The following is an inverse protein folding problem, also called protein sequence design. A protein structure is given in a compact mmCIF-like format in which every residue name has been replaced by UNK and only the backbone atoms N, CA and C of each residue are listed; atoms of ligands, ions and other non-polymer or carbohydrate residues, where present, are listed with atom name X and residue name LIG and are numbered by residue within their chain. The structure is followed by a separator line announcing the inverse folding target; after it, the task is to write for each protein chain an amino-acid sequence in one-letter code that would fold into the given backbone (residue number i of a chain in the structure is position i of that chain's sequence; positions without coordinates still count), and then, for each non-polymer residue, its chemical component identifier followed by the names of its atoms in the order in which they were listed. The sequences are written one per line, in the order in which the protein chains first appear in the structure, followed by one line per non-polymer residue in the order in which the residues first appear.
data_IF_304856034674
#
_entry.id   IF_304856034674
#
_cell.length_a   1.000
_cell.length_b   1.000
_cell.length_c   1.000
_cell.angle_alpha   90.00
_cell.angle_beta   90.00
_cell.angle_gamma   90.00
#
_symmetry.space_group_name_H-M   'P 1'
#
loop_
_entity.id
_entity.type
_entity.pdbx_description
1 polymer ?
#
# COMPACT_ATOMS: atom_id res chain seq x y z
N UNK A 1 -12.36 -21.22 -10.32
CA UNK A 1 -12.67 -22.44 -9.99
C UNK A 1 -11.54 -21.56 -8.60
N UNK A 2 -11.75 -21.61 -7.45
CA UNK A 2 -10.52 -20.81 -6.62
C UNK A 2 -9.47 -22.28 -6.39
N UNK A 3 -8.09 -21.80 -7.09
CA UNK A 3 -7.01 -22.53 -7.18
C UNK A 3 -5.65 -22.29 -6.22
N UNK A 4 -5.22 -23.24 -5.17
CA UNK A 4 -4.20 -22.49 -4.44
C UNK A 4 -3.01 -23.13 -5.12
N UNK A 5 -3.06 -23.34 -6.18
CA UNK A 5 -1.50 -24.06 -7.25
C UNK A 5 -1.01 -22.56 -7.81
N UNK A 6 0.14 -22.03 -7.37
CA UNK A 6 0.58 -21.37 -8.50
C UNK A 6 0.95 -21.70 -9.81
N UNK A 7 0.93 -20.77 -10.26
CA UNK A 7 1.02 -21.05 -12.14
C UNK A 7 2.73 -21.29 -12.47
N UNK A 8 3.30 -22.13 -12.86
CA UNK A 8 4.63 -21.88 -13.82
C UNK A 8 5.40 -20.31 -13.33
N UNK A 9 5.05 -19.23 -14.23
CA UNK A 9 4.74 -17.80 -14.73
C UNK A 9 5.07 -17.20 -12.83
N UNK A 10 3.90 -17.19 -12.00
CA UNK A 10 4.14 -16.83 -11.04
C UNK A 10 4.70 -17.52 -9.82
N UNK A 11 5.19 -18.76 -9.79
CA UNK A 11 6.70 -19.50 -9.31
C UNK A 11 7.50 -18.72 -9.89
N UNK A 12 8.09 -18.85 -11.43
CA UNK A 12 9.09 -17.56 -11.85
C UNK A 12 9.38 -16.53 -11.15
N UNK A 13 8.53 -15.56 -11.47
CA UNK A 13 8.51 -13.90 -11.11
C UNK A 13 8.52 -14.21 -9.67
N UNK A 14 7.61 -14.87 -8.62
CA UNK A 14 8.52 -15.01 -7.22
C UNK A 14 9.77 -15.52 -6.98
N UNK A 15 10.67 -16.31 -7.80
CA UNK A 15 11.71 -16.70 -7.55
C UNK A 15 13.22 -15.64 -8.10
N UNK A 16 12.11 -14.80 -9.22
CA UNK A 16 13.34 -13.80 -9.53
C UNK A 16 13.40 -12.61 -8.44
N UNK A 17 12.27 -12.08 -7.31
CA UNK A 17 11.63 -10.98 -7.17
C UNK A 17 12.22 -11.73 -5.97
N UNK A 18 12.71 -12.72 -5.30
CA UNK A 18 13.33 -13.12 -4.06
C UNK A 18 14.96 -12.93 -4.28
N UNK A 19 15.53 -13.14 -5.18
CA UNK A 19 16.84 -13.11 -5.81
C UNK A 19 16.90 -11.50 -5.73
N UNK A 20 16.26 -11.18 -6.53
CA UNK A 20 16.74 -9.42 -6.53
C UNK A 20 16.86 -8.78 -4.73
N UNK A 21 15.51 -9.48 -4.32
CA UNK A 21 15.76 -9.08 -2.92
C UNK A 21 16.79 -9.05 -1.81
N UNK A 22 17.21 -10.95 -1.88
CA UNK A 22 18.52 -11.21 -1.39
C UNK A 22 19.56 -10.07 -1.92
N UNK A 23 19.74 -9.95 -3.19
CA UNK A 23 21.34 -9.49 -3.78
C UNK A 23 21.44 -8.36 -3.40
N UNK A 24 20.05 -7.28 -3.51
CA UNK A 24 19.97 -5.90 -3.90
C UNK A 24 19.55 -5.39 -2.67
N UNK A 25 17.95 -5.63 -2.03
CA UNK A 25 17.69 -5.02 -0.98
C UNK A 25 18.23 -5.32 0.48
N UNK A 26 17.89 -6.63 0.64
CA UNK A 26 18.55 -6.92 2.15
C UNK A 26 20.04 -6.80 3.03
N UNK A 27 21.29 -6.22 1.91
CA UNK A 27 22.18 -6.22 1.83
C UNK A 27 22.43 -5.02 2.65
N UNK A 28 21.78 -3.79 2.37
CA UNK A 28 21.28 -2.50 2.29
C UNK A 28 20.73 -2.20 3.33
N UNK A 29 19.68 -2.83 3.14
CA UNK A 29 18.43 -2.21 4.28
C UNK A 29 19.34 -3.11 5.82
N UNK A 30 19.51 -4.39 5.97
CA UNK A 30 19.64 -4.99 7.13
C UNK A 30 20.89 -4.82 7.53
N UNK A 31 21.74 -4.25 7.00
CA UNK A 31 23.35 -3.33 7.64
C UNK A 31 23.10 -2.57 8.89
N UNK A 32 24.02 -3.20 9.90
CA UNK A 32 24.09 -2.87 11.20
C UNK A 32 23.75 -0.89 11.15
N UNK A 33 24.69 -0.50 10.56
CA UNK A 33 24.36 1.00 10.44
C UNK A 33 23.00 1.62 9.91
N UNK A 34 22.16 0.76 8.93
CA UNK A 34 20.87 1.29 9.15
C UNK A 34 19.70 0.82 9.59
N UNK A 35 19.90 0.12 10.29
CA UNK A 35 18.71 -0.29 11.16
C UNK A 35 18.35 0.43 12.37
N UNK A 36 18.94 1.78 12.36
CA UNK A 36 17.95 2.86 13.03
C UNK A 36 16.81 3.95 11.82
N UNK A 37 16.18 3.91 12.44
CA UNK A 37 14.85 4.55 11.51
C UNK A 37 15.27 5.79 10.94
N UNK A 38 16.46 6.99 11.63
CA UNK A 38 17.02 7.87 11.36
C UNK A 38 18.02 7.64 9.66
N UNK A 39 18.18 6.21 9.20
CA UNK A 39 19.14 6.16 8.82
C UNK A 39 18.47 5.08 7.24
N UNK A 40 17.34 5.35 7.58
CA UNK A 40 16.48 4.41 6.47
C UNK A 40 16.43 5.09 4.86
N UNK A 41 17.47 5.59 4.82
CA UNK A 41 17.66 6.07 3.02
C UNK A 41 17.84 5.22 2.60
N UNK A 42 16.90 4.78 1.61
CA UNK A 42 17.37 4.07 0.44
C UNK A 42 17.75 4.61 -0.75
N UNK A 43 18.52 4.22 -1.35
CA UNK A 43 19.31 3.96 -2.42
C UNK A 43 18.59 4.02 -3.80
N UNK A 44 18.65 5.32 -4.44
CA UNK A 44 17.75 5.29 -5.87
C UNK A 44 17.94 4.21 -6.83
N UNK A 45 19.19 3.69 -6.98
CA UNK A 45 19.79 2.07 -7.19
C UNK A 45 18.88 1.18 -7.46
N UNK A 46 18.09 0.85 -6.01
CA UNK A 46 16.95 -0.26 -6.09
C UNK A 46 15.92 0.16 -6.67
N UNK A 47 15.66 0.99 -6.71
CA UNK A 47 14.09 1.60 -7.46
C UNK A 47 14.53 1.47 -9.23
N UNK A 48 15.80 2.26 -9.75
CA UNK A 48 16.05 2.39 -10.78
C UNK A 48 15.94 0.37 -11.21
N UNK A 49 16.77 -0.35 -10.54
CA UNK A 49 17.14 -1.95 -10.90
C UNK A 49 15.58 -2.33 -10.69
N UNK A 50 14.93 -2.43 -9.45
CA UNK A 50 13.17 -2.86 -9.72
C UNK A 50 12.51 -2.29 -10.42
N UNK A 51 12.45 -1.04 -11.31
CA UNK A 51 11.64 -0.40 -12.40
C UNK A 51 12.34 -1.48 -13.65
N UNK A 52 13.55 -1.17 -14.09
CA UNK A 52 14.17 -2.15 -15.37
C UNK A 52 13.62 -3.90 -15.25
N UNK A 53 13.60 -4.47 -14.21
CA UNK A 53 12.94 -5.39 -14.03
C UNK A 53 11.53 -5.46 -13.92
N UNK A 54 10.55 -4.35 -14.66
CA UNK A 54 8.86 -4.23 -14.62
C UNK A 54 8.09 -3.98 -13.21
N UNK A 55 8.61 -3.84 -12.42
CA UNK A 55 8.20 -4.49 -10.78
C UNK A 55 7.64 -3.05 -10.77
N UNK A 56 7.84 -1.97 -11.23
CA UNK A 56 7.16 -0.92 -11.30
C UNK A 56 5.41 -0.30 -12.21
N UNK A 57 5.64 -1.59 -13.17
CA UNK A 57 4.91 -1.57 -14.43
C UNK A 57 4.07 -2.51 -14.19
N UNK A 58 3.85 -3.43 -13.12
CA UNK A 58 3.41 -4.87 -13.06
C UNK A 58 2.24 -5.04 -13.47
N UNK A 59 1.24 -4.00 -12.49
CA UNK A 59 -0.18 -4.52 -13.00
C UNK A 59 -0.69 -3.65 -14.51
N UNK A 60 -0.40 -3.04 -14.72
CA UNK A 60 -0.58 -2.10 -16.05
C UNK A 60 -0.71 -3.09 -17.02
N UNK A 61 -1.39 -2.52 -17.67
CA UNK A 61 -1.91 -4.33 -18.75
C UNK A 61 -0.72 -4.29 -19.77
N UNK A 62 -0.44 -5.56 -20.56
CA UNK A 62 0.24 -5.84 -21.34
C UNK A 62 0.47 -4.47 -22.86
N UNK A 63 -0.69 -4.57 -23.15
CA UNK A 63 -0.96 -3.78 -24.23
C UNK A 63 -0.97 -2.48 -24.40
N UNK A 64 -0.83 -1.84 -23.23
CA UNK A 64 -0.15 -0.15 -22.46
C UNK A 64 1.43 -0.19 -22.21
N UNK A 65 1.96 -1.72 -22.39
CA UNK A 65 3.49 -1.62 -22.04
C UNK A 65 3.70 -2.24 -20.59
N UNK A 66 2.68 -2.22 -19.59
CA UNK A 66 2.92 -3.35 -18.43
C UNK A 66 3.31 -4.69 -18.46
N UNK A 67 3.17 -5.30 -17.66
CA UNK A 67 2.91 -6.93 -17.52
C UNK A 67 1.93 -7.43 -17.26
N UNK A 68 0.63 -6.80 -17.28
CA UNK A 68 -0.55 -7.16 -16.81
C UNK A 68 -1.29 -8.47 -15.79
N UNK A 69 -0.69 -8.25 -14.33
CA UNK A 69 0.27 -9.05 -13.51
C UNK A 69 -1.55 -8.53 -13.32
N UNK A 70 -2.10 -9.84 -12.61
CA UNK A 70 -2.96 -10.10 -11.80
C UNK A 70 -3.65 -9.67 -10.25
N UNK A 71 -4.09 -9.94 -9.52
CA UNK A 71 -4.07 -9.18 -7.75
C UNK A 71 -3.00 -10.40 -7.11
N UNK A 72 -3.27 -11.09 -8.00
CA UNK A 72 -2.61 -12.51 -6.82
C UNK A 72 -1.03 -12.39 -7.09
N UNK A 73 -0.91 -12.17 -8.52
CA UNK A 73 0.82 -11.82 -9.28
C UNK A 73 1.14 -10.65 -8.14
N UNK A 74 0.58 -9.45 -8.28
CA UNK A 74 0.76 -7.74 -7.60
C UNK A 74 1.06 -8.47 -6.36
N UNK A 75 0.36 -9.03 -5.39
CA UNK A 75 0.38 -9.84 -4.42
C UNK A 75 1.99 -10.80 -3.46
N UNK A 76 1.89 -11.41 -4.46
CA UNK A 76 3.22 -12.62 -4.27
C UNK A 76 4.21 -11.09 -4.51
N UNK A 77 4.35 -10.87 -5.47
CA UNK A 77 5.74 -9.77 -5.50
C UNK A 77 5.51 -8.63 -4.46
N UNK A 78 4.97 -8.06 -3.76
CA UNK A 78 4.41 -7.22 -2.65
C UNK A 78 5.10 -7.64 -1.57
N UNK A 79 4.53 -9.21 -1.30
CA UNK A 79 5.34 -10.18 -0.54
C UNK A 79 6.10 -10.14 0.20
N UNK A 80 7.14 -10.22 -1.36
CA UNK A 80 8.45 -10.64 -1.72
C UNK A 80 9.31 -9.74 -1.27
N UNK A 81 8.92 -8.82 -1.72
CA UNK A 81 9.54 -7.30 -1.79
C UNK A 81 9.69 -6.66 -0.12
N UNK A 82 8.47 -6.92 0.63
CA UNK A 82 8.50 -6.76 2.00
C UNK A 82 9.21 -7.39 2.94
N UNK A 83 9.45 -8.64 2.31
CA UNK A 83 10.44 -9.58 2.78
C UNK A 83 12.60 -8.78 2.93
N UNK A 84 12.03 -8.13 1.97
CA UNK A 84 13.23 -6.79 1.82
C UNK A 84 13.37 -5.84 2.83
N UNK A 85 12.06 -5.30 2.50
CA UNK A 85 12.08 -4.05 2.38
C UNK A 85 10.45 -3.26 2.60
N UNK A 86 9.95 -2.80 3.45
CA UNK A 86 8.15 -2.58 3.65
C UNK A 86 8.40 -1.31 3.05
N UNK A 87 9.29 -0.59 2.63
CA UNK A 87 9.20 0.95 2.26
C UNK A 87 9.53 0.95 0.32
N UNK A 88 10.07 0.04 0.54
CA UNK A 88 10.33 -0.46 -1.42
C UNK A 88 8.99 -0.97 -1.70
N UNK A 89 8.95 -1.85 -1.09
CA UNK A 89 7.72 -2.65 -1.11
C UNK A 89 6.59 -1.62 -1.23
N UNK A 90 6.03 -1.00 -0.73
CA UNK A 90 5.10 0.32 -0.67
C UNK A 90 5.23 1.33 -2.18
N UNK A 91 6.32 1.68 -2.21
CA UNK A 91 6.54 2.79 -3.49
C UNK A 91 5.96 1.74 -4.28
N UNK A 92 6.84 0.66 -4.92
CA UNK A 92 6.69 0.16 -6.07
C UNK A 92 5.56 -0.40 -6.17
N UNK A 93 4.63 -1.47 -5.39
CA UNK A 93 3.32 -1.78 -5.37
C UNK A 93 2.03 -0.35 -5.64
N UNK A 94 2.52 0.15 -4.67
CA UNK A 94 1.49 1.40 -4.81
C UNK A 94 1.66 2.28 -6.40
N UNK A 95 2.76 2.15 -6.71
CA UNK A 95 2.62 2.82 -8.42
C UNK A 95 2.25 1.83 -9.21
N UNK A 96 2.47 0.65 -9.20
CA UNK A 96 2.17 -0.57 -10.36
C UNK A 96 0.91 -0.51 -9.97
N UNK A 97 0.02 -0.43 -8.81
CA UNK A 97 -1.84 -0.55 -8.48
C UNK A 97 -2.12 0.54 -9.08
N UNK A 98 -1.52 1.50 -8.98
CA UNK A 98 -2.29 2.83 -9.20
C UNK A 98 -1.96 3.22 -10.86
N UNK A 99 -1.13 2.74 -11.06
CA UNK A 99 -0.70 2.93 -13.01
C UNK A 99 -1.75 2.18 -13.25
N UNK A 100 -2.06 0.60 -12.64
CA UNK A 100 -3.39 0.09 -13.85
C UNK A 100 -4.75 0.28 -13.40
N UNK A 101 -5.15 1.60 -12.16
CA UNK A 101 -5.75 2.25 -12.28
C UNK A 101 -6.12 3.14 -13.02
N UNK A 102 -4.94 4.17 -13.26
CA UNK A 102 -4.97 5.38 -14.19
C UNK A 102 -4.97 5.22 -15.24
N UNK A 103 -4.38 4.37 -15.74
CA UNK A 103 -3.74 3.87 -17.28
C UNK A 103 -4.73 3.16 -17.94
N UNK A 104 -4.91 2.36 -17.24
CA UNK A 104 -6.17 0.80 -17.89
C UNK A 104 -7.64 1.70 -17.78
N UNK A 105 -7.73 1.81 -16.58
CA UNK A 105 -9.38 2.11 -15.87
C UNK A 105 -9.87 4.05 -16.36
N UNK A 106 -9.12 4.58 -15.81
CA UNK A 106 -9.78 6.49 -15.36
C UNK A 106 -9.55 7.08 -16.05
N UNK A 107 -8.20 6.65 -17.14
CA UNK A 107 -7.61 7.98 -17.99
C UNK A 107 -8.38 8.19 -19.42
N UNK A 108 -8.35 9.56 -20.12
CA UNK A 108 -8.98 9.06 -21.59
C UNK A 108 -8.00 9.05 -22.36
N UNK A 109 -8.70 8.77 -23.44
CA UNK A 109 -7.14 8.14 -24.32
C UNK A 109 -6.04 9.40 -24.59
N UNK A 110 -6.75 10.53 -24.74
CA UNK A 110 -5.79 12.20 -24.50
C UNK A 110 -5.24 12.24 -23.32
N UNK A 111 -5.40 11.61 -22.10
CA UNK A 111 -4.64 11.75 -21.06
C UNK A 111 -3.32 10.72 -21.01
N UNK A 112 -3.82 9.43 -21.70
CA UNK A 112 -3.02 8.38 -21.70
C UNK A 112 -1.80 8.78 -22.86
N UNK A 113 -2.02 9.23 -23.78
CA UNK A 113 -1.25 9.58 -24.74
C UNK A 113 -0.32 10.72 -24.38
N UNK A 114 -1.03 11.33 -23.30
CA UNK A 114 -0.05 12.31 -22.61
C UNK A 114 1.26 12.32 -21.98
N UNK A 115 0.82 11.17 -20.91
CA UNK A 115 1.26 10.88 -19.69
C UNK A 115 2.19 9.42 -20.10
N UNK A 116 1.51 8.23 -20.34
CA UNK A 116 1.77 6.94 -20.59
C UNK A 116 3.59 6.79 -21.20
N UNK A 117 3.80 7.15 -22.08
CA UNK A 117 5.03 7.64 -22.49
C UNK A 117 6.10 7.80 -21.78
N UNK A 118 5.91 8.72 -20.83
CA UNK A 118 7.25 8.94 -19.95
C UNK A 118 6.80 8.13 -18.74
N UNK A 119 5.77 7.86 -18.83
CA UNK A 119 5.56 6.32 -17.60
C UNK A 119 6.71 5.14 -17.68
N UNK A 120 6.43 4.68 -18.91
CA UNK A 120 6.68 3.69 -19.13
C UNK A 120 8.71 3.94 -19.74
N UNK A 121 8.78 4.98 -20.27
CA UNK A 121 10.09 5.38 -20.43
C UNK A 121 10.88 5.78 -19.51
N UNK A 122 10.70 6.84 -18.25
CA UNK A 122 11.08 7.13 -17.43
C UNK A 122 11.46 6.00 -15.81
N UNK A 123 12.20 5.62 -15.61
CA UNK A 123 12.62 4.33 -14.45
C UNK A 123 12.17 5.20 -13.27
N UNK A 124 12.05 6.33 -13.08
CA UNK A 124 11.88 6.92 -11.72
C UNK A 124 10.63 7.69 -11.93
N UNK A 125 9.65 7.39 -12.90
CA UNK A 125 8.54 7.69 -12.59
C UNK A 125 7.60 7.14 -11.76
N UNK A 126 7.19 7.44 -10.32
CA UNK A 126 6.43 7.22 -9.50
C UNK A 126 4.95 7.94 -9.72
N UNK A 127 4.07 7.06 -8.81
CA UNK A 127 2.48 7.74 -8.91
C UNK A 127 2.15 8.33 -7.22
N UNK A 128 1.12 8.78 -7.19
CA UNK A 128 0.79 9.50 -5.75
C UNK A 128 -1.00 9.74 -6.43
N UNK A 129 -1.10 9.12 -4.80
CA UNK A 129 -3.05 9.53 -4.97
C UNK A 129 -3.47 10.32 -3.63
N UNK A 130 -3.69 11.60 -3.47
CA UNK A 130 -4.24 12.97 -3.00
C UNK A 130 -5.64 12.44 -2.94
N UNK A 131 -6.22 11.30 -2.45
CA UNK A 131 -7.76 11.09 -2.18
C UNK A 131 -8.53 11.56 -0.72
N UNK A 132 -8.06 11.58 0.47
CA UNK A 132 -8.59 11.81 1.26
C UNK A 132 -7.32 11.90 2.40
N UNK A 133 -7.68 12.85 3.56
CA UNK A 133 -6.71 13.28 4.88
C UNK A 133 -7.07 12.14 5.79
N UNK A 134 -5.84 11.75 5.95
CA UNK A 134 -5.92 10.08 6.61
C UNK A 134 -6.56 9.84 7.79
N UNK A 135 -7.37 11.24 8.65
CA UNK A 135 -7.70 10.78 9.67
C UNK A 135 -9.63 11.80 9.67
N UNK A 136 -10.03 11.40 7.68
CA UNK A 136 -10.71 12.16 7.30
C UNK A 136 -12.67 11.29 8.58
N UNK A 137 -11.96 9.76 8.78
CA UNK A 137 -12.77 9.25 9.32
C UNK A 137 -12.91 9.34 11.01
N UNK A 138 -12.50 9.76 11.00
CA UNK A 138 -12.22 10.28 13.08
C UNK A 138 -13.25 10.64 13.38
N UNK A 139 -13.96 10.43 14.14
CA UNK A 139 -15.43 10.31 15.01
C UNK A 139 -16.38 9.96 13.85
N UNK A 140 -16.05 9.09 13.02
CA UNK A 140 -17.16 8.59 11.91
C UNK A 140 -17.80 7.76 12.69
N UNK A 141 -19.43 7.65 12.11
CA UNK A 141 -20.57 6.38 12.37
C UNK A 141 -20.94 5.91 11.72
N UNK A 142 -20.94 4.32 11.38
CA UNK A 142 -20.77 3.54 10.55
C UNK A 142 -22.63 3.40 10.12
N UNK A 143 -23.34 4.25 10.90
CA UNK A 143 -24.47 4.25 10.84
C UNK A 143 -25.21 5.52 9.80
N UNK A 144 -24.23 6.63 9.69
CA UNK A 144 -24.21 7.65 8.93
C UNK A 144 -23.28 7.75 7.98
N UNK A 145 -23.75 7.98 6.40
CA UNK A 145 -22.90 8.32 5.03
C UNK A 145 -22.41 9.69 6.14
N UNK A 146 -20.93 9.42 5.38
CA UNK A 146 -19.90 10.60 5.08
C UNK A 146 -20.17 11.59 4.30
N UNK A 147 -20.49 12.54 4.70
CA UNK A 147 -20.20 13.90 3.02
C UNK A 147 -19.60 13.52 2.10
N UNK A 148 -19.75 13.24 0.50
CA UNK A 148 -18.49 13.60 -0.11
C UNK A 148 -17.31 14.07 -0.07
N UNK A 149 -17.45 15.32 0.38
CA UNK A 149 -16.77 16.08 0.84
C UNK A 149 -15.59 16.33 1.71
N UNK A 150 -16.15 14.98 2.42
CA UNK A 150 -15.64 14.76 3.92
C UNK A 150 -13.59 14.55 3.44
N UNK A 151 -13.18 15.11 4.01
CA UNK A 151 -11.89 14.37 4.06
C UNK A 151 -10.99 14.57 2.79
N UNK A 152 -11.89 16.15 1.71
CA UNK A 152 -11.44 16.42 0.91
C UNK A 152 -10.86 18.36 0.84
N UNK A 153 -9.42 18.41 1.40
CA UNK A 153 -9.13 19.52 1.81
C UNK A 153 -8.88 20.29 0.39
N UNK A 154 -8.66 20.15 -0.70
CA UNK A 154 -8.67 20.82 -1.76
C UNK A 154 -9.77 21.65 -2.30
N UNK A 155 -9.92 22.98 -2.62
CA UNK A 155 -11.05 23.67 -3.61
C UNK A 155 -10.46 23.42 -4.73
N UNK A 156 -11.43 23.00 -5.78
CA UNK A 156 -11.31 23.31 -7.04
C UNK A 156 -12.10 24.65 -7.96
N UNK A 157 -11.28 25.58 -8.41
CA UNK A 157 -12.49 26.50 -9.10
C UNK A 157 -11.93 26.63 -10.86
N UNK A 158 -13.14 26.36 -11.31
CA UNK A 158 -13.29 26.44 -13.22
C UNK A 158 -13.04 27.81 -13.46
N UNK A 159 -11.71 28.03 -14.11
CA UNK A 159 -11.64 29.08 -14.82
C UNK A 159 -12.73 29.84 -16.11
N UNK A 160 -12.72 31.20 -16.55
CA UNK A 160 -13.31 31.39 -17.59
C UNK A 160 -12.93 30.72 -19.28
N UNK A 161 -11.44 30.75 -19.08
CA UNK A 161 -10.96 29.95 -19.95
C UNK A 161 -10.56 28.25 -20.12
N UNK A 162 -11.29 28.13 -18.87
CA UNK A 162 -11.70 26.26 -19.17
C UNK A 162 -10.83 25.64 -18.01
N UNK A 163 -9.10 26.31 -17.70
CA UNK A 163 -8.27 25.80 -16.74
C UNK A 163 -9.59 25.80 -15.25
N UNK A 164 -8.27 24.68 -14.41
CA UNK A 164 -9.01 24.75 -13.27
C UNK A 164 -7.64 25.49 -12.20
N UNK A 165 -8.07 25.93 -11.19
CA UNK A 165 -7.21 26.86 -10.18
C UNK A 165 -7.37 25.74 -8.85
N UNK A 166 -6.32 24.85 -8.23
CA UNK A 166 -6.00 23.93 -7.24
C UNK A 166 -5.82 25.05 -5.98
N UNK A 167 -6.64 24.65 -4.90
CA UNK A 167 -5.90 25.22 -3.66
C UNK A 167 -6.35 24.62 -2.22
N UNK A 168 -5.22 24.30 -1.79
CA UNK A 168 -5.35 23.84 -0.42
C UNK A 168 -4.19 22.75 -0.20
N UNK A 169 -4.56 22.28 0.78
CA UNK A 169 -2.85 21.21 1.23
C UNK A 169 -3.70 19.99 1.80
N UNK A 170 -2.91 18.69 1.45
CA UNK A 170 -2.89 16.98 1.98
C UNK A 170 -1.66 17.07 3.13
N UNK A 171 -2.26 16.83 4.25
CA UNK A 171 -0.90 16.81 5.55
C UNK A 171 -0.37 15.71 5.22
N UNK A 172 -0.65 14.36 4.29
CA UNK A 172 -0.12 13.17 4.32
C UNK A 172 -0.29 12.60 2.99
N UNK A 173 0.31 12.50 2.06
CA UNK A 173 -0.04 11.63 0.81
C UNK A 173 1.19 10.93 0.35
N UNK A 174 0.26 9.43 0.35
CA UNK A 174 1.53 8.32 0.05
C UNK A 174 2.04 8.58 -1.21
N UNK A 175 3.51 8.30 -1.34
CA UNK A 175 4.28 8.28 -2.56
C UNK A 175 5.13 9.63 -3.24
N UNK A 176 4.03 10.94 -2.07
CA UNK A 176 4.30 12.17 -2.90
C UNK A 176 5.24 12.79 -3.04
N UNK A 177 6.42 12.53 -1.95
CA UNK A 177 7.78 12.71 -2.35
C UNK A 177 9.02 12.26 -3.29
N UNK A 178 7.98 11.50 -3.93
CA UNK A 178 8.54 10.40 -5.15
C UNK A 178 8.17 10.71 -6.77
N UNK A 179 7.09 10.61 -6.54
CA UNK A 179 5.49 10.78 -7.44
C UNK A 179 5.76 12.18 -8.65
N UNK A 180 6.07 11.86 -9.78
CA UNK A 180 6.45 12.39 -10.71
C UNK A 180 4.65 12.69 -11.82
N UNK A 181 3.73 12.66 -11.23
CA UNK A 181 2.03 12.41 -11.39
C UNK A 181 1.52 12.31 -10.11
N UNK A 182 0.53 13.06 -9.23
CA UNK A 182 0.07 13.05 -8.26
C UNK A 182 -1.67 13.33 -8.98
N UNK A 183 -2.79 11.91 -8.91
CA UNK A 183 -3.81 11.75 -9.04
C UNK A 183 -4.43 12.89 -7.78
N UNK A 184 -5.11 14.45 -7.60
CA UNK A 184 -5.59 15.22 -6.77
C UNK A 184 -6.78 15.14 -6.72
N UNK A 185 -7.77 14.60 -5.50
CA UNK A 185 -9.38 14.53 -5.21
C UNK A 185 -9.20 16.61 -5.28
N UNK A 186 -10.28 16.93 -5.08
CA UNK A 186 -10.36 18.33 -5.16
C UNK A 186 -12.00 18.31 -4.70
N UNK A 187 -12.44 19.41 -4.57
CA UNK A 187 -13.90 19.73 -4.29
C UNK A 187 -14.17 21.32 -5.07
N UNK A 188 -14.95 21.14 -5.83
CA UNK A 188 -15.75 22.21 -6.73
C UNK A 188 -16.81 22.93 -5.82
N UNK A 189 -16.82 24.01 -5.71
CA UNK A 189 -17.79 25.08 -4.91
C UNK A 189 -19.44 24.12 -5.35
N UNK A 190 -20.01 23.73 -6.15
CA UNK A 190 -21.14 23.29 -6.45
C UNK A 190 -21.12 22.17 -7.03
N UNK A 191 -20.72 20.94 -6.77
CA UNK A 191 -20.16 19.69 -7.40
C UNK A 191 -19.82 18.91 -6.97
N UNK A 192 -19.83 17.72 -6.65
CA UNK A 192 -19.22 16.71 -6.03
C UNK A 192 -17.59 16.76 -6.54
N UNK A 193 -16.83 15.96 -5.14
CA UNK A 193 -15.39 16.34 -5.51
C UNK A 193 -14.64 15.59 -6.86
N UNK A 194 -13.74 16.01 -7.40
CA UNK A 194 -13.35 15.36 -8.81
C UNK A 194 -11.95 15.01 -8.55
N UNK A 195 -11.67 14.55 -9.28
CA UNK A 195 -9.57 13.73 -9.28
C UNK A 195 -9.59 14.40 -10.49
N UNK A 196 -8.04 15.02 -10.32
CA UNK A 196 -7.23 15.88 -11.65
C UNK A 196 -5.92 15.37 -11.33
N UNK A 197 -5.05 15.07 -12.35
CA UNK A 197 -3.76 14.79 -13.15
C UNK A 197 -3.09 15.94 -12.77
N UNK A 198 -2.33 16.36 -11.75
CA UNK A 198 -0.89 17.01 -11.62
C UNK A 198 0.50 16.56 -11.53
N UNK A 199 0.82 17.24 -12.58
CA UNK A 199 2.19 17.28 -12.44
C UNK A 199 2.99 17.44 -11.45
N UNK A 200 4.06 16.89 -11.03
CA UNK A 200 4.73 17.43 -10.13
C UNK A 200 5.39 18.60 -9.79
N UNK A 201 5.70 19.04 -11.44
CA UNK A 201 6.59 20.27 -11.21
C UNK A 201 5.83 21.20 -11.85
N UNK A 202 4.08 21.01 -11.99
CA UNK A 202 3.43 22.36 -11.95
C UNK A 202 3.87 23.53 -11.50
N UNK A 203 3.13 24.26 -11.49
CA UNK A 203 3.36 26.02 -10.77
C UNK A 203 2.75 25.66 -9.75
N UNK A 204 2.90 26.04 -8.55
CA UNK A 204 1.94 26.12 -7.27
C UNK A 204 2.02 24.77 -6.34
N UNK A 205 2.50 23.41 -7.33
CA UNK A 205 2.93 22.01 -6.20
C UNK A 205 3.84 22.71 -5.80
N UNK A 206 4.00 21.99 -4.11
CA UNK A 206 4.99 21.89 -3.00
C UNK A 206 4.76 20.39 -2.19
N UNK A 207 5.58 19.51 -2.29
CA UNK A 207 5.51 18.34 -1.41
C UNK A 207 6.87 18.94 -0.20
N UNK A 208 6.33 18.51 0.77
CA UNK A 208 7.25 18.18 2.16
C UNK A 208 7.45 17.03 2.74
N UNK A 209 8.43 16.39 2.58
CA UNK A 209 7.99 15.13 3.25
C UNK A 209 8.29 15.30 4.62
N UNK A 210 8.00 14.56 5.79
CA UNK A 210 7.92 14.53 6.94
C UNK A 210 9.58 14.51 7.08
N UNK A 211 9.95 15.06 8.24
CA UNK A 211 11.20 14.85 8.99
C UNK A 211 11.16 13.77 9.72
N UNK A 212 12.27 12.67 9.51
CA UNK A 212 11.97 11.37 10.27
C UNK A 212 11.88 11.82 11.34
N UNK A 213 12.41 12.21 12.18
CA UNK A 213 12.84 12.53 13.40
C UNK A 213 12.51 14.16 13.97
N UNK A 214 12.10 14.74 12.96
CA UNK A 214 12.32 16.13 12.78
C UNK A 214 10.84 17.05 13.65
N UNK A 215 11.04 17.84 14.24
CA UNK A 215 9.49 19.05 14.60
C UNK A 215 9.73 19.69 13.46
N UNK A 216 7.89 19.88 12.44
CA UNK A 216 7.74 20.79 11.14
C UNK A 216 8.87 21.97 11.74
N UNK A 217 8.51 22.51 10.40
CA UNK A 217 8.90 24.09 11.00
C UNK A 217 7.63 25.17 11.22
N UNK A 218 6.38 24.65 12.36
CA UNK A 218 5.25 24.83 12.80
C UNK A 218 5.59 24.30 13.94
N UNK A 219 6.55 23.64 14.50
CA UNK A 219 6.91 23.15 15.79
C UNK A 219 5.95 21.71 16.16
N UNK A 220 5.41 20.96 14.94
CA UNK A 220 4.53 19.79 15.24
C UNK A 220 5.65 18.97 14.81
N UNK A 221 5.75 17.71 15.31
CA UNK A 221 6.63 16.51 15.89
C UNK A 221 5.75 15.74 14.50
N UNK A 222 6.26 15.76 13.31
CA UNK A 222 5.72 14.83 12.49
C UNK A 222 6.50 13.23 12.20
N UNK A 223 6.13 12.65 12.76
CA UNK A 223 6.69 11.09 12.80
C UNK A 223 5.87 10.69 11.40
N UNK A 224 6.65 10.33 10.77
CA UNK A 224 6.34 8.88 9.72
C UNK A 224 5.86 8.08 10.15
N UNK A 225 4.35 7.44 10.47
CA UNK A 225 3.69 6.56 10.55
C UNK A 225 3.16 5.36 9.85
N UNK A 226 3.73 5.77 8.01
CA UNK A 226 3.65 5.71 7.11
C UNK A 226 5.01 4.87 6.48
N UNK A 227 4.48 3.33 5.99
CA UNK A 227 5.87 3.29 5.28
C UNK A 227 5.39 3.73 3.40
N UNK A 228 6.66 3.95 2.96
CA UNK A 228 7.05 4.08 1.66
C UNK A 228 7.75 5.63 1.85
N UNK A 229 7.65 6.36 0.64
CA UNK A 229 7.97 7.75 0.79
C UNK A 229 6.81 9.01 0.40
N UNK A 230 6.08 9.10 1.58
CA UNK A 230 5.23 9.94 1.64
C UNK A 230 5.05 11.44 1.87
N UNK A 231 4.66 12.17 1.96
CA UNK A 231 4.57 13.87 2.16
C UNK A 231 3.21 14.96 2.20
N UNK A 232 3.54 15.63 2.57
CA UNK A 232 2.76 16.90 2.75
C UNK A 232 2.31 17.58 1.24
N UNK A 233 1.25 17.52 0.91
CA UNK A 233 1.31 17.87 -0.91
C UNK A 233 0.39 19.78 -0.57
N UNK A 234 1.47 20.22 -0.90
CA UNK A 234 0.63 21.94 -0.62
C UNK A 234 0.34 22.06 -2.37
N UNK A 235 -1.11 22.91 -2.53
CA UNK A 235 -1.61 23.16 -3.66
C UNK A 235 -1.90 24.85 -3.85
N UNK A 236 -0.90 25.73 -4.36
CA UNK A 236 -0.80 27.46 -4.19
C UNK A 236 -1.01 27.76 -5.51
N UNK A 237 -2.99 28.30 -5.67
CA UNK A 237 -2.67 28.79 -7.00
C UNK A 237 -2.21 27.95 -8.06
N UNK A 238 -2.62 26.41 -8.08
CA UNK A 238 -2.06 25.66 -8.71
C UNK A 238 -2.90 25.08 -10.22
N UNK A 239 -2.60 25.78 -11.37
CA UNK A 239 -2.92 25.62 -12.58
C UNK A 239 -3.16 24.58 -12.85
N UNK A 240 -4.32 23.71 -13.83
CA UNK A 240 -4.16 22.12 -14.64
C UNK A 240 -5.38 23.05 -15.16
N UNK A 241 -4.63 22.32 -17.12
CA UNK A 241 -5.94 22.42 -17.96
C UNK A 241 -7.10 22.13 -17.53
N UNK A 242 -7.62 22.33 -18.53
CA UNK A 242 -9.75 21.75 -18.42
C UNK A 242 -9.86 20.10 -18.27
N UNK A 243 -8.56 19.48 -19.46
CA UNK A 243 -8.69 17.88 -19.39
C UNK A 243 -7.89 17.65 -18.48
N UNK A 244 -7.09 18.15 -17.51
CA UNK A 244 -6.36 17.52 -16.24
C UNK A 244 -7.42 16.42 -15.16
N UNK A 245 -8.90 17.15 -15.57
CA UNK A 245 -9.50 16.46 -14.66
C UNK A 245 -9.88 14.97 -15.10
N UNK A 246 -9.94 13.72 -14.75
CA UNK A 246 -10.57 12.44 -15.07
C UNK A 246 -11.74 12.22 -15.17
N UNK A 247 -11.90 11.67 -16.35
CA UNK A 247 -13.49 12.04 -16.90
C UNK A 247 -14.62 11.02 -16.26
N UNK A 248 -15.39 10.79 -16.44
CA UNK A 248 -16.79 10.00 -16.28
C UNK A 248 -16.98 9.55 -14.43
N UNK A 249 -17.34 8.62 -13.86
CA UNK A 249 -17.42 8.11 -12.59
C UNK A 249 -16.08 8.15 -11.90
N UNK A 250 -14.88 8.77 -12.30
CA UNK A 250 -13.65 8.73 -11.90
C UNK A 250 -13.93 9.45 -10.21
N UNK A 251 -15.39 9.22 -10.02
CA UNK A 251 -15.70 10.28 -8.55
C UNK A 251 -15.80 8.66 -7.39
N UNK A 252 -16.22 7.70 -8.31
CA UNK A 252 -16.94 6.89 -7.39
C UNK A 252 -16.37 5.54 -6.94
N UNK A 253 -16.64 4.77 -7.18
CA UNK A 253 -16.00 3.28 -6.68
C UNK A 253 -14.82 2.60 -7.57
N UNK A 254 -14.57 3.33 -8.23
CA UNK A 254 -13.10 2.63 -8.91
C UNK A 254 -12.02 3.22 -8.19
N UNK A 255 -11.89 4.41 -7.83
CA UNK A 255 -10.84 5.46 -7.58
C UNK A 255 -10.62 4.69 -5.93
N UNK A 256 -11.81 4.46 -5.03
CA UNK A 256 -12.00 3.61 -3.93
C UNK A 256 -11.17 2.57 -3.84
N UNK A 257 -11.12 1.72 -4.83
CA UNK A 257 -10.56 0.24 -5.26
C UNK A 257 -9.41 0.56 -5.28
N UNK A 258 -8.67 1.29 -5.07
CA UNK A 258 -6.83 1.71 -4.86
C UNK A 258 -6.59 2.06 -3.21
N UNK A 259 -8.18 2.32 -2.57
CA UNK A 259 -7.64 2.85 -1.09
C UNK A 259 -8.39 1.96 -0.49
N UNK A 260 -8.56 2.96 1.10
CA UNK A 260 -8.83 2.44 2.15
C UNK A 260 -10.55 1.72 1.92
N UNK A 261 -10.94 1.40 0.76
CA UNK A 261 -12.63 1.14 0.63
C UNK A 261 -12.56 -0.38 0.46
N UNK A 262 -11.43 -1.33 0.72
CA UNK A 262 -12.17 -2.57 1.05
C UNK A 262 -12.52 -3.51 -0.46
N UNK A 263 -11.93 -2.81 -1.84
CA UNK A 263 -12.79 -3.61 -3.28
C UNK A 263 -11.61 -3.29 -4.32
N UNK A 264 -10.46 -2.98 -3.81
CA UNK A 264 -9.11 -3.50 -4.50
C UNK A 264 -7.90 -5.06 -4.41
N UNK A 265 -7.10 -4.49 -4.89
CA UNK A 265 -5.69 -5.50 -4.76
C UNK A 265 -5.36 -5.18 -3.46
N UNK A 266 -4.78 -6.17 -2.55
CA UNK A 266 -4.59 -6.26 -0.91
C UNK A 266 -3.49 -6.11 -0.98
N UNK A 267 -2.63 -4.97 -2.02
CA UNK A 267 -0.63 -5.07 -1.79
C UNK A 267 -0.56 -4.47 -0.76
N UNK A 268 -1.26 -3.71 0.41
CA UNK A 268 -0.67 -3.48 1.42
C UNK A 268 -0.65 -4.54 2.81
N UNK A 269 -2.25 -5.55 2.41
CA UNK A 269 -1.82 -6.54 3.52
C UNK A 269 -1.07 -7.69 3.31
N UNK A 270 -0.64 -7.72 1.36
CA UNK A 270 0.89 -8.43 1.12
C UNK A 270 2.15 -7.95 1.79
N UNK A 271 2.17 -6.69 1.80
CA UNK A 271 3.23 -6.15 2.36
C UNK A 271 3.34 -6.21 3.69
N UNK A 272 2.28 -5.89 4.21
CA UNK A 272 2.22 -6.67 6.08
C UNK A 272 2.79 -7.82 6.27
N UNK A 273 2.30 -8.46 5.57
CA UNK A 273 2.58 -10.26 5.30
C UNK A 273 4.00 -10.51 5.43
N UNK A 274 4.40 -9.71 4.64
CA UNK A 274 6.18 -9.98 4.20
C UNK A 274 7.28 -9.61 4.95
N UNK A 275 6.35 -8.53 6.04
CA UNK A 275 7.27 -8.20 6.72
C UNK A 275 7.04 -9.14 7.98
N UNK A 276 5.92 -9.92 8.59
CA UNK A 276 6.05 -10.77 9.25
C UNK A 276 6.78 -12.16 8.87
N UNK A 277 6.89 -12.40 7.83
CA UNK A 277 7.74 -13.11 7.08
C UNK A 277 9.20 -13.30 7.66
N UNK A 278 9.85 -11.79 7.43
CA UNK A 278 10.81 -11.08 7.14
C UNK A 278 11.73 -11.13 8.75
N UNK A 279 10.11 -11.31 9.81
CA UNK A 279 10.84 -11.43 11.00
C UNK A 279 10.63 -13.24 11.46
N UNK A 280 9.70 -13.81 10.77
CA UNK A 280 9.93 -15.21 11.18
C UNK A 280 11.13 -16.24 10.35
N UNK A 281 11.37 -15.77 9.29
CA UNK A 281 12.69 -16.61 8.74
C UNK A 281 13.67 -16.09 9.69
N UNK A 282 14.02 -14.69 10.41
CA UNK A 282 15.33 -14.10 10.91
C UNK A 282 15.44 -14.92 11.85
N UNK A 283 13.82 -14.82 12.53
CA UNK A 283 13.90 -16.29 14.38
C UNK A 283 14.28 -17.61 14.05
N UNK A 284 13.25 -17.70 12.94
CA UNK A 284 14.21 -19.31 12.69
C UNK A 284 15.52 -19.44 12.34
N UNK A 285 16.15 -18.64 11.82
CA UNK A 285 17.54 -19.02 11.15
C UNK A 285 18.27 -18.70 12.62
N UNK A 286 18.13 -17.66 13.27
CA UNK A 286 18.48 -17.54 14.53
C UNK A 286 18.43 -18.60 15.66
N UNK A 287 17.26 -19.12 15.51
CA UNK A 287 16.43 -20.28 16.27
C UNK A 287 17.89 -21.93 16.13
N UNK A 288 18.07 -21.80 14.89
CA UNK A 288 18.99 -23.15 14.24
C UNK A 288 20.55 -23.01 14.57
N UNK A 289 20.77 -21.59 14.63
CA UNK A 289 22.25 -21.05 15.16
C UNK A 289 22.91 -20.96 16.53
N UNK A 290 21.30 -20.28 17.20
CA UNK A 290 21.86 -19.96 18.53
C UNK A 290 22.08 -21.34 19.69
N UNK A 291 23.40 -21.37 20.42
CA UNK A 291 23.10 -22.48 21.36
C UNK A 291 22.90 -21.76 22.62
N UNK A 292 21.86 -22.71 23.27
CA UNK A 292 22.16 -22.53 24.93
C UNK A 292 20.91 -23.50 25.31
N UNK A 293 22.24 -23.98 26.59
CA UNK A 293 21.21 -25.60 27.38
C UNK A 293 21.84 -26.97 27.15
N UNK A 294 23.27 -26.57 25.85
CA UNK A 294 23.77 -27.60 25.53
C UNK A 294 23.92 -27.87 23.72
N UNK A 295 22.18 -27.00 23.17
CA UNK A 295 21.94 -27.86 21.79
C UNK A 295 21.64 -26.09 21.36
N UNK A 296 21.72 -25.98 19.97
CA UNK A 296 20.37 -25.26 19.31
C UNK A 296 19.52 -24.66 19.75
N UNK A 297 18.17 -23.63 20.25
CA UNK A 297 16.92 -23.29 20.84
C UNK A 297 16.02 -23.73 20.07
N UNK A 298 16.35 -24.11 19.03
CA UNK A 298 15.11 -24.78 18.18
C UNK A 298 14.73 -25.65 18.39
N UNK A 299 15.57 -26.88 19.03
CA UNK A 299 15.46 -27.71 20.04
C UNK A 299 14.73 -28.13 21.15
N UNK A 300 14.57 -27.22 21.99
CA UNK A 300 13.87 -26.88 22.70
C UNK A 300 12.69 -26.83 22.54
N UNK A 301 11.00 -27.17 23.02
CA UNK A 301 10.04 -27.59 22.63
C UNK A 301 8.93 -26.11 23.13
N UNK A 302 9.94 -25.50 23.82
CA UNK A 302 8.92 -24.31 23.90
C UNK A 302 9.40 -23.27 23.03
N UNK A 303 10.32 -23.11 22.15
CA UNK A 303 10.82 -22.41 21.28
C UNK A 303 10.50 -22.84 19.80
N UNK A 304 10.33 -24.52 19.94
CA UNK A 304 9.73 -24.89 18.78
C UNK A 304 7.99 -25.22 18.68
N UNK A 305 7.31 -24.32 19.71
CA UNK A 305 5.67 -24.39 19.59
C UNK A 305 6.02 -22.56 19.72
N UNK A 306 7.05 -21.65 19.89
CA UNK A 306 6.59 -20.54 19.58
C UNK A 306 6.79 -20.00 18.32
N UNK A 307 7.78 -20.85 17.30
CA UNK A 307 8.13 -20.51 15.85
C UNK A 307 6.63 -21.25 15.26
N UNK A 308 5.93 -22.26 15.50
CA UNK A 308 5.16 -22.68 14.80
C UNK A 308 3.95 -22.07 14.65
N UNK A 309 3.38 -21.55 16.66
CA UNK A 309 2.44 -20.39 16.66
C UNK A 309 2.80 -19.04 15.37
N UNK A 310 3.88 -18.49 15.25
CA UNK A 310 4.42 -17.48 13.90
C UNK A 310 3.72 -18.28 12.72
N UNK A 311 4.17 -19.36 12.23
CA UNK A 311 4.30 -19.98 11.45
C UNK A 311 2.76 -19.93 10.33
N UNK A 312 1.88 -20.65 12.00
CA UNK A 312 0.58 -20.59 11.74
C UNK A 312 -0.19 -19.45 11.58
N UNK A 313 -0.05 -18.59 11.96
CA UNK A 313 -0.46 -17.03 11.76
C UNK A 313 -0.51 -16.46 10.46
N UNK A 314 1.03 -16.58 10.08
CA UNK A 314 1.67 -16.01 8.29
C UNK A 314 0.53 -17.11 7.24
N UNK A 315 0.62 -18.68 7.90
CA UNK A 315 -0.14 -19.35 6.64
C UNK A 315 -1.72 -18.85 6.57
N UNK A 316 -2.06 -18.28 8.15
CA UNK A 316 -3.47 -18.08 7.95
C UNK A 316 -3.84 -16.51 6.96
N UNK A 317 -2.75 -15.55 7.61
CA UNK A 317 -2.66 -14.30 7.01
C UNK A 317 -2.60 -14.94 4.90
N UNK A 318 -1.90 -15.30 4.98
CA UNK A 318 -1.55 -15.69 3.54
C UNK A 318 -2.64 -16.26 2.91
N UNK A 319 -3.69 -17.35 2.99
CA UNK A 319 -4.64 -17.44 2.54
C UNK A 319 -5.61 -16.38 2.19
N UNK A 320 -5.54 -15.79 3.40
CA UNK A 320 -7.02 -14.53 3.84
C UNK A 320 -6.29 -13.43 2.53
N UNK A 321 -5.17 -13.15 2.11
CA UNK A 321 -5.00 -12.45 1.46
C UNK A 321 -4.80 -12.43 -0.05
N UNK A 322 -4.41 -13.93 -0.28
CA UNK A 322 -4.60 -14.48 -1.69
C UNK A 322 -6.09 -14.56 -2.07
N UNK A 323 -6.90 -15.04 -1.12
CA UNK A 323 -8.43 -14.88 -1.28
C UNK A 323 -8.93 -13.75 -1.74
N UNK A 324 -8.50 -12.56 -0.57
CA UNK A 324 -8.99 -11.17 -1.39
C UNK A 324 -8.57 -10.97 -2.55
N UNK A 325 -7.18 -11.18 -3.01
CA UNK A 325 -6.43 -10.94 -4.25
C UNK A 325 -7.46 -11.54 -5.62
N UNK A 326 -7.66 -12.99 -5.29
CA UNK A 326 -8.25 -13.33 -6.32
C UNK A 326 -9.65 -12.97 -6.62
N UNK A 327 -10.32 -12.89 -5.48
CA UNK A 327 -11.57 -12.07 -5.41
C UNK A 327 -11.87 -10.67 -5.73
N UNK A 328 -10.97 -9.79 -5.76
CA UNK A 328 -10.66 -8.79 -6.89
C UNK A 328 -10.95 -8.71 -7.90
N UNK A 329 -10.21 -9.88 -8.58
CA UNK A 329 -10.62 -10.09 -10.13
C UNK A 329 -11.66 -10.86 -10.18
N UNK A 330 -12.66 -11.51 -9.33
CA UNK A 330 -13.45 -12.49 -9.40
C UNK A 330 -14.06 -11.96 -8.44
N UNK A 331 -15.39 -10.87 -8.73
CA UNK A 331 -16.21 -10.46 -7.84
C UNK A 331 -17.32 -10.81 -7.79
N UNK A 332 -17.64 -11.71 -8.89
CA UNK A 332 -18.79 -12.81 -9.24
C UNK A 332 -18.49 -13.77 -8.34
N UNK A 333 -17.11 -14.33 -7.77
CA UNK A 333 -17.70 -15.38 -7.00
C UNK A 333 -17.71 -15.26 -5.49
N UNK A 334 -17.87 -14.06 -5.08
CA UNK A 334 -18.34 -13.53 -3.51
C UNK A 334 -20.04 -13.50 -3.41
N UNK A 335 -20.48 -13.53 -4.33
CA UNK A 335 -21.89 -13.16 -4.57
C UNK A 335 -22.83 -14.27 -3.81
N UNK A 336 -22.13 -15.63 -3.45
CA UNK A 336 -22.58 -17.06 -3.13
C UNK A 336 -22.36 -17.35 -1.74
N UNK A 337 -21.86 -16.09 -0.92
CA UNK A 337 -20.94 -16.57 0.29
C UNK A 337 -22.62 -16.81 1.10
N UNK A 338 -21.93 -17.55 2.48
CA UNK A 338 -22.87 -17.10 3.57
C UNK A 338 -23.04 -15.90 4.20
N UNK A 339 -22.58 -15.77 4.16
CA UNK A 339 -22.74 -14.33 4.90
C UNK A 339 -22.05 -12.64 3.77
N UNK A 340 -22.87 -12.46 2.96
CA UNK A 340 -23.18 -11.53 1.54
C UNK A 340 -22.60 -10.63 1.93
N UNK A 341 -21.96 -9.90 0.80
CA UNK A 341 -21.75 -8.30 0.83
C UNK A 341 -20.10 -7.72 1.59
N UNK A 342 -19.53 -8.88 2.75
CA UNK A 342 -18.80 -9.05 3.65
C UNK A 342 -17.39 -8.43 2.80
N UNK A 343 -16.97 -7.55 2.87
CA UNK A 343 -15.39 -6.72 1.67
C UNK A 343 -14.54 -7.87 2.56
N UNK A 344 -13.82 -8.80 1.87
CA UNK A 344 -12.58 -9.75 1.62
C UNK A 344 -12.02 -8.78 1.77
N UNK A 345 -11.44 -7.54 1.42
CA UNK A 345 -9.67 -6.87 1.15
C UNK A 345 -9.66 -6.57 2.83
N UNK A 346 -11.07 -6.10 3.17
CA UNK A 346 -11.17 -5.21 4.41
C UNK A 346 -11.06 -6.26 5.96
N UNK A 347 -11.83 -7.43 5.41
CA UNK A 347 -11.28 -8.64 6.08
C UNK A 347 -9.76 -8.83 6.54
N UNK A 348 -9.28 -9.20 5.55
CA UNK A 348 -7.57 -9.68 5.24
C UNK A 348 -7.14 -7.97 6.32
N UNK A 349 -7.27 -7.08 5.73
CA UNK A 349 -6.50 -5.91 6.72
C UNK A 349 -6.57 -6.09 8.02
N UNK A 350 -7.74 -6.49 8.52
CA UNK A 350 -8.20 -6.18 10.24
C UNK A 350 -7.95 -7.34 10.36
N UNK A 351 -7.29 -8.41 10.07
CA UNK A 351 -6.85 -9.48 10.48
C UNK A 351 -5.17 -9.41 10.14
N UNK A 352 -4.58 -9.50 8.90
CA UNK A 352 -3.42 -9.30 8.74
C UNK A 352 -2.83 -8.63 9.84
N UNK A 353 -3.04 -7.63 9.97
CA UNK A 353 -2.01 -6.48 10.60
C UNK A 353 -1.93 -6.68 12.14
N UNK A 354 -3.35 -7.32 12.92
CA UNK A 354 -3.18 -7.99 13.76
C UNK A 354 -2.37 -9.24 14.09
N UNK A 355 -2.70 -10.33 13.37
CA UNK A 355 -1.76 -11.11 12.94
C UNK A 355 -0.41 -11.26 13.09
N UNK A 356 0.03 -10.44 12.19
CA UNK A 356 1.67 -9.83 11.76
C UNK A 356 2.15 -9.48 12.90
N UNK A 357 1.75 -8.26 13.87
CA UNK A 357 2.19 -7.55 14.95
C UNK A 357 2.26 -8.08 15.96
N UNK A 358 1.55 -9.51 15.98
CA UNK A 358 1.88 -10.45 17.29
C UNK A 358 2.59 -11.48 16.80
N UNK A 359 3.01 -11.53 15.23
CA UNK A 359 3.77 -12.86 14.85
C UNK A 359 5.29 -11.93 15.16
N UNK A 360 5.15 -10.81 15.02
CA UNK A 360 6.46 -10.29 14.71
C UNK A 360 7.04 -9.87 16.42
N UNK A 361 6.30 -9.50 17.20
CA UNK A 361 6.77 -9.67 18.73
C UNK A 361 6.93 -11.16 18.99
N UNK A 362 6.68 -12.14 18.63
CA UNK A 362 7.05 -13.45 19.01
C UNK A 362 8.32 -13.89 18.55
N UNK A 363 8.26 -13.54 17.11
CA UNK A 363 9.80 -13.12 16.78
C UNK A 363 11.06 -13.08 17.63
N UNK A 364 10.84 -11.56 18.19
CA UNK A 364 11.57 -10.51 18.85
C UNK A 364 11.54 -11.46 20.46
N UNK A 365 10.66 -12.09 20.86
CA UNK A 365 10.76 -12.96 22.30
C UNK A 365 11.70 -14.27 21.88
N UNK A 366 11.58 -15.21 20.64
CA UNK A 366 12.36 -16.09 20.12
C UNK A 366 14.11 -15.37 20.31
N UNK A 367 14.49 -14.83 19.92
CA UNK A 367 15.83 -13.93 19.64
C UNK A 367 16.43 -13.23 21.68
N UNK A 368 14.99 -13.44 22.48
CA UNK A 368 15.65 -12.83 23.81
C UNK A 368 15.93 -11.21 23.98
N UNK A 369 17.28 -11.25 24.57
CA UNK A 369 17.77 -10.33 24.57
C UNK A 369 18.27 -9.71 23.14
N UNK A 370 18.59 -10.50 22.52
CA UNK A 370 18.97 -10.25 21.25
C UNK A 370 18.05 -9.41 20.19
N UNK A 371 16.93 -9.83 20.33
CA UNK A 371 15.62 -9.04 20.01
C UNK A 371 15.86 -7.82 20.17
N UNK A 372 16.32 -7.06 21.12
CA UNK A 372 16.50 -5.83 21.82
C UNK A 372 17.33 -4.84 21.52
N UNK A 373 18.29 -5.32 20.57
CA UNK A 373 19.58 -5.02 19.99
C UNK A 373 19.43 -4.38 18.92
N UNK A 374 20.13 -3.26 18.74
CA UNK A 374 20.26 -2.33 17.55
C UNK A 374 21.25 -3.20 16.34
N UNK A 375 21.52 -3.78 16.32
CA UNK A 375 22.40 -4.62 15.29
C UNK A 375 21.65 -5.53 14.85
N UNK A 376 20.98 -5.99 15.67
CA UNK A 376 19.72 -6.81 15.12
C UNK A 376 18.23 -6.69 14.40
N UNK A 377 17.76 -7.60 13.51
CA UNK A 377 16.91 -6.46 12.67
C UNK A 377 15.36 -6.72 13.29
N UNK A 378 15.27 -7.22 14.34
CA UNK A 378 14.02 -7.77 15.31
C UNK A 378 13.36 -6.45 15.23
N UNK A 379 13.99 -4.93 15.26
CA UNK A 379 13.62 -4.06 15.82
C UNK A 379 12.73 -3.18 15.23
N UNK A 380 13.09 -3.54 14.04
CA UNK A 380 12.58 -2.89 12.32
C UNK A 380 11.36 -3.62 12.06
N UNK A 381 11.56 -4.97 12.26
CA UNK A 381 10.51 -5.62 11.95
C UNK A 381 9.47 -5.66 12.70
N UNK A 382 9.49 -5.36 14.09
CA UNK A 382 8.28 -5.14 15.34
C UNK A 382 8.08 -3.74 14.70
N UNK A 383 8.89 -2.60 14.42
CA UNK A 383 8.21 -1.40 13.94
C UNK A 383 7.57 -1.18 13.33
N UNK A 384 8.12 -1.70 11.78
CA UNK A 384 7.13 -1.66 10.34
C UNK A 384 5.78 -2.20 10.54
N UNK A 385 5.69 -3.82 11.46
CA UNK A 385 4.53 -4.09 11.65
C UNK A 385 3.30 -3.16 12.65
N UNK A 386 4.11 -2.30 13.29
CA UNK A 386 3.52 -1.31 14.46
C UNK A 386 2.81 -0.36 13.62
N UNK A 387 3.36 0.01 12.48
CA UNK A 387 3.16 0.99 11.73
C UNK A 387 2.07 0.44 10.98
N UNK A 388 1.73 -0.98 10.29
CA UNK A 388 0.61 -0.86 9.80
C UNK A 388 -0.28 -1.37 10.26
N UNK A 389 -0.55 -1.75 11.40
CA UNK A 389 -1.35 -1.67 12.66
C UNK A 389 -2.13 -0.52 12.94
N UNK A 390 -1.14 0.30 12.98
CA UNK A 390 -1.67 1.98 13.60
C UNK A 390 -2.00 2.67 12.19
N UNK A 391 -1.51 2.14 10.85
CA UNK A 391 -1.98 3.36 9.82
C UNK A 391 -3.07 3.16 9.76
N UNK A 392 -4.42 4.06 9.89
CA UNK A 392 -6.00 3.93 9.92
C UNK A 392 -7.13 3.60 9.81
N UNK A 393 -6.30 2.42 8.98
CA UNK A 393 -7.24 1.94 8.28
C UNK A 393 -7.39 0.63 8.83
N UNK A 394 -6.91 -0.06 9.97
CA UNK A 394 -6.68 -1.34 10.49
C UNK A 394 -7.36 -1.19 11.25
N UNK A 395 -7.74 0.26 12.35
CA UNK A 395 -9.35 0.70 13.32
C UNK A 395 -10.32 0.04 11.91
N UNK A 396 -10.08 1.25 11.20
CA UNK A 396 -11.38 1.55 10.35
C UNK A 396 -12.22 0.48 9.27
N UNK A 397 -11.37 -0.88 9.56
CA UNK A 397 -11.54 -1.96 8.61
C UNK A 397 -12.73 -2.54 9.86
N UNK A 398 -12.38 -2.56 11.10
CA UNK A 398 -13.49 -3.33 11.77
C UNK A 398 -14.68 -2.57 11.59
N UNK A 399 -14.83 -1.09 11.89
CA UNK A 399 -16.10 -0.25 11.79
C UNK A 399 -16.59 -0.39 10.21
N UNK A 400 -15.83 -0.51 8.88
CA UNK A 400 -16.36 -1.16 7.70
C UNK A 400 -17.11 -2.36 7.76
N UNK A 401 -16.16 -3.52 8.41
CA UNK A 401 -17.27 -4.76 8.58
C UNK A 401 -18.47 -4.82 9.34
N UNK A 402 -18.31 -4.28 10.35
CA UNK A 402 -20.04 -3.88 11.03
C UNK A 402 -20.76 -2.95 10.47
N UNK A 403 -20.61 -1.92 9.54
CA UNK A 403 -21.36 -1.61 8.67
C UNK A 403 -22.15 -1.98 7.55
N UNK A 404 -21.23 -3.40 7.05
CA UNK A 404 -21.52 -4.11 6.41
C UNK A 404 -22.73 -5.31 7.18
N UNK A 405 -22.11 -5.61 8.18
CA UNK A 405 -23.28 -6.37 8.65
C UNK A 405 -24.30 -6.00 9.19
N UNK A 406 -24.50 -4.42 9.54
CA UNK A 406 -25.53 -3.65 9.93
C UNK A 406 -26.49 -3.38 8.26
N UNK A 407 -26.21 -4.10 7.26
CA UNK A 407 -26.74 -3.29 5.93
C UNK A 407 -26.46 -2.39 5.86
N UNK A 408 -26.10 -1.06 5.90
CA UNK A 408 -25.39 0.17 5.69
C UNK A 408 -24.69 0.41 4.13
N UNK A 409 -24.12 -0.58 4.48
CA UNK A 409 -23.08 -0.65 3.10
C UNK A 409 -24.46 -1.57 1.93
N UNK A 410 -24.97 -0.49 0.96
CA UNK A 410 -25.69 -0.87 -0.28
C UNK A 410 -24.84 -1.40 -1.45
N UNK A 411 -24.65 -2.66 -1.86
CA UNK A 411 -23.80 -2.86 -2.70
C UNK A 411 -23.92 -1.72 -3.76
N UNK A 412 -23.36 -1.28 -4.88
CA UNK A 412 -24.01 -0.49 -6.44
C UNK A 412 -25.30 -1.29 -6.90
N UNK A 413 -26.17 -0.94 -7.19
CA UNK A 413 -27.30 -2.00 -7.73
C UNK A 413 -26.33 -2.02 -9.05
N UNK A 414 -26.48 -3.41 -9.63
CA UNK A 414 -25.75 -3.70 -11.11
C UNK A 414 -26.45 -2.94 -12.28
N UNK A 415 -25.92 -2.49 -13.27
CA UNK A 415 -26.96 -1.62 -13.91
C UNK A 415 -27.88 -2.54 -14.41
N UNK A 416 -29.16 -2.29 -14.54
CA UNK A 416 -30.24 -3.19 -14.67
C UNK A 416 -29.90 -3.21 -16.50
N UNK A 417 -30.16 -5.18 -16.81
CA UNK A 417 -30.15 -5.78 -17.84
C UNK A 417 -31.74 -4.61 -18.65
N UNK A 418 -31.30 -3.96 -19.65
CA UNK A 418 -32.01 -3.53 -20.27
C UNK A 418 -31.63 -3.86 -21.63
#
# INVERSE_FOLDING_TARGET
MYDLHLTPEQLHIRGTVREFVAREIKPVVLHPDRLQAADRYLPAEIFDKASHMGLRTLAVSEHLGGAGADSLTSCIVAEELAVGDADVASILAHTSILGHVLFDTLMTPGQRARFLPEFLANHRYHLAWAAEEPDAHIGWRYHRPLAAEAGVPVAATRQPNGEWVLNGHYRFVENAAVATLIAVRAAPAASEPRTFLVPRDAPGVAVREPDTFGVAADGQSVRSWYHGRGGALFLEHCRVPADSALGGDATGPALRATGSSGRGTPYVEAITLGVGRAAFEAALDYAKLRVQGGRPIIEHQAIGAMLAEIAIKLEVARATVWQAAWASDHPEAVAHRSIADLPLQTIARAFVSTAVHEATLKAAEVFGAMGVMRDMPMQKYVHDALVFLHSGDAHDAKLHIAEALAGYRRPPTPPSAT
#
